data_IF_313801298217
#
_entry.id   IF_313801298217
#
_cell.length_a   1.000
_cell.length_b   1.000
_cell.length_c   1.000
_cell.angle_alpha   90.00
_cell.angle_beta   90.00
_cell.angle_gamma   90.00
#
_symmetry.space_group_name_H-M   'P 1'
#
loop_
_entity.id
_entity.type
_entity.pdbx_description
1 polymer ?
#
# COMPACT_ATOMS: atom_id res chain seq x y z
N UNK A 1 24.92 6.42 -38.72
CA UNK A 1 23.85 5.83 -39.61
C UNK A 1 22.85 5.03 -39.37
N UNK A 2 21.62 4.90 -37.91
CA UNK A 2 20.90 6.13 -38.23
C UNK A 2 19.98 6.21 -36.80
N UNK A 3 19.60 7.29 -36.61
CA UNK A 3 19.13 7.39 -35.05
C UNK A 3 17.70 7.76 -35.64
N UNK A 4 16.79 6.99 -34.64
CA UNK A 4 15.28 7.29 -34.89
C UNK A 4 14.80 7.64 -33.80
N UNK A 5 14.59 9.40 -33.32
CA UNK A 5 14.11 10.35 -32.59
C UNK A 5 12.45 10.18 -32.67
N UNK A 6 11.66 9.61 -32.08
CA UNK A 6 10.13 10.65 -32.49
C UNK A 6 9.67 10.72 -30.99
N UNK A 7 9.97 11.89 -30.51
CA UNK A 7 9.36 13.12 -29.61
C UNK A 7 8.12 13.69 -30.35
N UNK A 8 6.94 13.60 -30.25
CA UNK A 8 6.05 15.09 -29.84
C UNK A 8 4.55 14.76 -29.81
N UNK A 9 4.05 15.71 -29.01
CA UNK A 9 2.57 16.13 -28.91
C UNK A 9 1.60 14.81 -28.39
N UNK A 10 0.74 15.03 -27.39
CA UNK A 10 -0.09 15.77 -27.08
C UNK A 10 -0.26 16.76 -25.44
N UNK A 11 -0.18 17.76 -25.51
CA UNK A 11 -0.52 18.81 -24.21
C UNK A 11 -2.02 19.43 -24.77
N UNK A 12 -3.27 19.10 -24.23
CA UNK A 12 -4.26 20.03 -24.39
C UNK A 12 -4.77 20.30 -23.20
N UNK A 13 -4.81 22.07 -22.82
CA UNK A 13 -5.16 22.11 -21.75
C UNK A 13 -6.75 22.58 -21.97
N UNK A 14 -8.12 22.55 -21.07
CA UNK A 14 -8.80 22.88 -21.26
C UNK A 14 -9.09 23.86 -19.74
N UNK A 15 -9.75 25.51 -20.33
CA UNK A 15 -9.81 25.75 -19.43
C UNK A 15 -11.55 26.19 -19.47
N UNK A 16 -11.87 26.99 -18.82
CA UNK A 16 -13.10 27.59 -18.22
C UNK A 16 -14.48 27.25 -18.55
N UNK A 17 -15.00 27.87 -17.32
CA UNK A 17 -16.70 28.01 -17.07
C UNK A 17 -16.26 28.45 -15.38
N UNK A 18 -16.66 29.99 -15.68
CA UNK A 18 -17.55 30.93 -14.67
C UNK A 18 -18.41 31.29 -14.59
N UNK A 19 -18.87 31.38 -13.47
CA UNK A 19 -20.32 32.33 -12.98
C UNK A 19 -21.81 31.66 -13.59
N UNK A 20 -22.53 31.18 -12.77
CA UNK A 20 -23.84 31.58 -12.53
C UNK A 20 -24.59 31.88 -10.96
N UNK A 21 -24.62 32.95 -10.74
CA UNK A 21 -25.53 33.35 -9.40
C UNK A 21 -27.01 33.82 -9.90
N UNK A 22 -27.62 32.50 -9.20
CA UNK A 22 -29.41 33.05 -8.81
C UNK A 22 -29.65 32.33 -7.93
N UNK A 23 -30.33 32.60 -6.89
CA UNK A 23 -31.14 33.52 -6.78
C UNK A 23 -32.60 33.36 -6.26
N UNK A 24 -32.91 32.98 -5.03
CA UNK A 24 -34.39 33.45 -4.41
C UNK A 24 -35.38 32.93 -5.06
N UNK A 25 -36.31 32.06 -5.05
CA UNK A 25 -37.84 32.14 -3.98
C UNK A 25 -38.14 30.99 -3.56
N UNK A 26 -38.70 30.78 -2.12
CA UNK A 26 -39.99 31.55 -1.77
C UNK A 26 -41.23 31.02 -2.02
N UNK A 27 -41.52 29.93 -1.18
CA UNK A 27 -42.52 29.22 0.20
C UNK A 27 -42.25 29.04 1.43
N UNK A 28 -42.72 29.08 2.48
CA UNK A 28 -43.78 29.38 2.54
C UNK A 28 -45.05 28.53 3.80
N UNK A 29 -44.35 28.85 5.52
CA UNK A 29 -45.93 28.44 6.55
C UNK A 29 -45.78 27.08 6.49
N UNK A 30 -45.86 26.72 7.76
CA UNK A 30 -46.31 26.96 9.24
C UNK A 30 -45.74 26.05 10.56
N UNK A 31 -45.54 26.40 11.26
CA UNK A 31 -45.47 25.55 12.65
C UNK A 31 -44.94 26.30 14.40
N UNK A 32 -46.10 26.77 14.54
CA UNK A 32 -46.36 27.54 15.88
C UNK A 32 -45.36 27.27 16.91
N UNK A 33 -45.03 28.32 18.11
CA UNK A 33 -45.32 28.40 19.39
C UNK A 33 -44.84 27.87 20.24
N UNK A 34 -43.98 28.51 21.41
CA UNK A 34 -43.33 28.15 22.61
C UNK A 34 -42.52 29.69 22.91
N UNK A 35 -43.08 29.89 24.01
CA UNK A 35 -42.82 31.22 24.71
C UNK A 35 -41.09 30.94 25.52
N UNK A 36 -40.71 32.00 25.75
CA UNK A 36 -39.47 32.19 25.83
C UNK A 36 -39.05 31.86 27.61
N UNK A 37 -37.90 32.19 28.07
CA UNK A 37 -37.44 32.57 28.99
C UNK A 37 -35.95 33.39 29.40
N UNK A 38 -35.31 34.03 28.98
CA UNK A 38 -34.11 34.75 29.90
C UNK A 38 -32.60 34.09 30.56
N UNK A 39 -31.79 34.76 29.98
CA UNK A 39 -30.67 34.84 30.97
C UNK A 39 -29.83 34.30 31.67
N UNK A 40 -28.51 33.85 31.97
CA UNK A 40 -27.31 34.32 32.88
C UNK A 40 -26.24 34.26 32.01
N UNK A 41 -25.29 35.54 32.43
CA UNK A 41 -23.90 35.43 32.23
C UNK A 41 -22.98 34.64 32.77
N UNK A 42 -22.07 34.72 32.64
CA UNK A 42 -20.62 35.02 33.18
C UNK A 42 -20.20 33.59 33.53
N UNK A 43 -18.44 33.25 33.24
CA UNK A 43 -17.77 32.09 33.72
C UNK A 43 -16.46 32.33 32.93
N UNK A 44 -15.68 33.50 33.74
CA UNK A 44 -13.98 33.36 33.20
C UNK A 44 -13.19 32.24 34.32
N UNK A 45 -12.10 31.69 33.26
CA UNK A 45 -10.62 31.47 33.72
C UNK A 45 -11.02 29.85 34.52
N UNK A 46 -9.61 29.22 34.50
CA UNK A 46 -8.39 29.06 34.74
C UNK A 46 -7.50 28.19 33.21
N UNK A 47 -6.22 28.57 33.59
CA UNK A 47 -5.65 27.43 33.23
C UNK A 47 -4.72 26.32 33.98
N UNK A 48 -4.20 25.06 33.31
CA UNK A 48 -3.26 24.52 33.74
C UNK A 48 -2.32 24.08 33.00
N UNK A 49 -1.17 24.41 32.76
CA UNK A 49 -0.18 23.98 32.24
C UNK A 49 0.36 22.55 32.31
N UNK A 50 0.80 21.98 31.39
CA UNK A 50 2.05 20.97 31.93
C UNK A 50 1.76 19.27 30.53
N UNK A 51 2.32 19.57 29.94
CA UNK A 51 2.90 18.63 29.04
C UNK A 51 3.63 19.07 27.65
N UNK A 52 4.44 19.01 27.88
CA UNK A 52 5.98 18.93 26.91
C UNK A 52 5.64 17.61 26.60
N UNK A 53 4.78 17.07 25.52
CA UNK A 53 5.04 15.63 24.63
C UNK A 53 5.55 15.98 23.62
N UNK A 54 7.33 16.43 23.59
CA UNK A 54 8.29 16.59 22.45
C UNK A 54 8.28 14.55 21.89
N UNK A 55 7.12 13.79 21.32
CA UNK A 55 7.34 12.84 20.84
C UNK A 55 8.03 12.85 19.59
N UNK A 56 8.97 12.53 19.46
CA UNK A 56 10.33 13.16 18.32
C UNK A 56 9.26 12.74 16.68
N UNK A 57 8.63 13.88 15.61
CA UNK A 57 9.17 13.65 14.50
C UNK A 57 10.57 14.02 14.11
N UNK A 58 11.13 12.43 14.18
CA UNK A 58 12.36 11.73 13.71
C UNK A 58 11.63 11.92 12.01
N UNK A 59 11.85 12.96 11.25
CA UNK A 59 11.56 13.09 9.93
C UNK A 59 12.26 12.00 9.30
N UNK A 60 10.89 11.01 9.29
CA UNK A 60 10.73 9.42 8.22
C UNK A 60 10.76 10.16 6.88
N UNK A 61 12.10 10.31 6.21
CA UNK A 61 12.11 10.69 5.00
C UNK A 61 10.97 9.76 3.75
N UNK A 62 10.53 11.22 3.29
CA UNK A 62 9.19 11.07 2.59
C UNK A 62 9.58 9.53 1.94
N UNK A 63 8.69 8.51 2.25
CA UNK A 63 8.91 7.19 1.41
C UNK A 63 7.05 7.09 0.23
N UNK A 64 7.91 7.17 -1.17
CA UNK A 64 7.01 6.88 -1.49
C UNK A 64 6.97 5.57 -2.38
N UNK A 65 5.29 4.63 -2.36
CA UNK A 65 5.53 3.61 -3.22
C UNK A 65 4.46 3.26 -4.25
N UNK A 66 4.31 2.42 -4.92
CA UNK A 66 3.80 1.83 -6.13
C UNK A 66 3.70 0.10 -5.77
N UNK A 67 2.52 -0.33 -5.82
CA UNK A 67 2.17 -1.92 -6.06
C UNK A 67 1.82 -2.29 -7.50
N UNK A 68 2.15 -3.81 -7.50
CA UNK A 68 1.99 -4.67 -8.85
C UNK A 68 1.60 -5.83 -8.29
N UNK A 69 0.03 -5.98 -8.49
CA UNK A 69 -0.03 -7.50 -8.29
C UNK A 69 0.31 -8.20 -9.06
N UNK A 70 0.94 -9.79 -8.82
CA UNK A 70 1.38 -10.59 -9.56
C UNK A 70 0.41 -11.52 -9.69
N UNK A 71 -0.66 -11.99 -9.12
CA UNK A 71 -1.83 -13.09 -9.04
C UNK A 71 -0.86 -14.27 -8.65
N UNK A 72 -0.63 -15.24 -9.16
CA UNK A 72 -0.01 -16.02 -8.42
C UNK A 72 1.26 -16.28 -7.52
N UNK A 73 1.72 -16.75 -7.17
CA UNK A 73 2.99 -17.19 -6.19
C UNK A 73 3.85 -17.47 -7.11
N UNK A 74 5.54 -17.20 -7.15
CA UNK A 74 6.01 -17.56 -8.35
C UNK A 74 7.45 -18.82 -7.52
N UNK A 75 7.53 -18.58 -6.14
CA UNK A 75 8.14 -19.16 -5.59
C UNK A 75 8.23 -20.54 -5.44
N UNK A 76 7.39 -21.44 -5.87
CA UNK A 76 7.10 -22.70 -5.74
C UNK A 76 6.96 -23.14 -4.72
N UNK A 77 7.85 -24.44 -4.65
CA UNK A 77 7.81 -25.34 -3.04
C UNK A 77 8.73 -24.43 -2.29
N UNK A 78 9.56 -22.79 -2.61
CA UNK A 78 10.68 -22.49 -1.48
C UNK A 78 10.04 -21.99 -0.06
N UNK A 79 9.06 -22.22 0.46
CA UNK A 79 8.60 -22.24 1.72
C UNK A 79 6.86 -23.21 1.85
N UNK A 80 6.74 -23.53 3.10
CA UNK A 80 5.73 -24.13 3.36
C UNK A 80 4.73 -22.92 4.65
N UNK A 81 3.07 -22.99 4.00
CA UNK A 81 2.44 -22.17 4.57
C UNK A 81 2.19 -22.88 5.88
N UNK A 82 1.98 -23.69 5.91
CA UNK A 82 1.98 -24.55 7.60
C UNK A 82 3.28 -24.07 8.79
N UNK A 83 3.68 -23.64 8.27
CA UNK A 83 5.71 -23.39 8.91
C UNK A 83 5.62 -22.09 8.78
N UNK A 84 5.11 -21.17 7.98
CA UNK A 84 5.35 -19.73 7.67
C UNK A 84 3.63 -18.97 7.20
N UNK A 85 3.31 -17.63 7.30
CA UNK A 85 2.43 -17.21 7.16
C UNK A 85 2.75 -16.51 5.35
N UNK A 86 4.00 -16.20 5.18
CA UNK A 86 4.14 -15.85 3.49
C UNK A 86 5.73 -16.13 3.36
N UNK A 87 6.33 -15.58 2.30
CA UNK A 87 7.59 -15.37 1.70
C UNK A 87 7.54 -14.08 1.23
N UNK A 88 9.09 -13.50 1.26
CA UNK A 88 9.29 -12.06 1.23
C UNK A 88 11.08 -11.97 0.28
N UNK A 89 10.95 -11.54 -0.45
CA UNK A 89 12.48 -10.93 -1.58
C UNK A 89 13.04 -9.84 -1.71
N UNK A 90 13.87 -8.92 -1.01
CA UNK A 90 14.06 -7.82 -1.24
C UNK A 90 14.90 -7.88 -2.43
N UNK A 91 14.30 -6.92 -3.73
CA UNK A 91 15.20 -6.73 -5.15
C UNK A 91 16.26 -5.57 -4.98
N UNK A 92 17.08 -5.40 -5.04
CA UNK A 92 17.72 -4.23 -4.67
C UNK A 92 18.30 -3.67 -6.43
N UNK A 93 18.64 -4.58 -7.19
CA UNK A 93 19.08 -4.93 -8.44
C UNK A 93 18.03 -5.66 -9.92
N UNK A 94 17.85 -4.71 -11.05
CA UNK A 94 17.13 -5.17 -11.85
C UNK A 94 17.54 -6.52 -12.85
N UNK A 95 19.00 -6.60 -13.01
CA UNK A 95 19.61 -7.31 -13.85
C UNK A 95 20.10 -8.76 -13.39
N UNK A 96 19.99 -8.81 -11.75
CA UNK A 96 20.81 -9.92 -10.74
C UNK A 96 20.70 -10.90 -10.95
N UNK A 97 21.34 -12.09 -11.40
CA UNK A 97 21.77 -13.54 -11.86
C UNK A 97 20.61 -14.46 -10.37
N UNK A 98 20.02 -13.93 -9.41
CA UNK A 98 19.29 -14.63 -8.17
C UNK A 98 18.30 -14.11 -7.52
N UNK A 99 17.66 -13.61 -7.12
CA UNK A 99 16.86 -12.77 -6.44
C UNK A 99 14.89 -13.06 -6.55
N UNK A 100 14.94 -12.59 -7.50
CA UNK A 100 13.39 -13.27 -8.13
C UNK A 100 13.06 -13.65 -9.60
N UNK A 101 12.34 -14.80 -9.43
CA UNK A 101 11.91 -15.41 -10.47
C UNK A 101 11.47 -14.88 -11.75
N UNK A 102 11.98 -14.37 -11.68
CA UNK A 102 12.03 -13.21 -13.21
C UNK A 102 11.14 -13.60 -14.35
N UNK A 103 11.51 -15.26 -14.75
CA UNK A 103 11.23 -15.92 -15.83
C UNK A 103 9.68 -16.24 -16.17
N UNK A 104 9.35 -16.68 -14.53
CA UNK A 104 8.01 -16.93 -15.00
C UNK A 104 6.64 -16.42 -14.68
N UNK A 105 7.18 -14.96 -13.95
CA UNK A 105 6.71 -13.68 -13.91
C UNK A 105 5.70 -13.43 -15.40
N UNK A 106 3.99 -12.81 -14.68
CA UNK A 106 3.85 -12.20 -15.61
C UNK A 106 5.00 -11.16 -15.97
N UNK A 107 4.13 -10.89 -17.53
CA UNK A 107 4.72 -9.42 -18.14
C UNK A 107 4.79 -8.33 -17.34
N UNK A 108 3.56 -7.65 -17.35
CA UNK A 108 3.11 -6.60 -16.48
C UNK A 108 3.98 -6.47 -14.90
N UNK A 109 4.58 -7.70 -14.43
CA UNK A 109 5.13 -8.18 -13.27
C UNK A 109 6.18 -7.85 -13.65
N UNK A 110 7.29 -8.16 -14.67
CA UNK A 110 8.57 -8.19 -15.17
C UNK A 110 8.85 -6.82 -15.32
N UNK A 111 7.79 -5.94 -16.31
CA UNK A 111 7.99 -4.64 -17.04
C UNK A 111 7.83 -4.09 -15.37
N UNK A 112 7.30 -3.71 -14.42
CA UNK A 112 7.35 -3.54 -13.38
C UNK A 112 8.70 -3.40 -12.63
N UNK A 113 9.46 -4.34 -12.15
CA UNK A 113 10.88 -4.42 -11.81
C UNK A 113 11.55 -3.76 -13.12
N UNK A 114 11.42 -4.05 -14.04
CA UNK A 114 12.68 -3.42 -15.47
C UNK A 114 12.59 -1.75 -15.34
N UNK A 115 11.26 -1.42 -15.28
CA UNK A 115 10.88 -0.04 -15.02
C UNK A 115 11.58 0.62 -14.03
N UNK A 116 11.44 -0.08 -12.61
CA UNK A 116 12.25 0.21 -11.77
C UNK A 116 13.59 0.84 -11.45
N UNK A 117 14.07 2.14 -10.90
CA UNK A 117 15.46 3.08 -10.63
C UNK A 117 15.63 2.45 -9.52
N UNK A 118 16.66 1.28 -9.30
CA UNK A 118 17.16 0.85 -8.05
C UNK A 118 18.16 1.84 -7.38
N UNK A 119 18.64 2.50 -8.37
CA UNK A 119 19.73 3.80 -7.19
C UNK A 119 18.80 4.37 -6.50
N UNK A 120 17.10 4.64 -6.49
CA UNK A 120 16.46 5.53 -6.03
C UNK A 120 15.25 5.07 -5.61
N UNK A 121 15.32 3.46 -5.75
CA UNK A 121 14.01 2.38 -5.26
C UNK A 121 14.75 0.82 -5.21
N UNK A 122 13.83 0.39 -4.30
CA UNK A 122 14.14 -1.37 -4.14
C UNK A 122 12.10 -2.06 -4.56
N UNK A 123 12.54 -3.03 -4.80
CA UNK A 123 11.10 -3.90 -5.04
C UNK A 123 11.17 -4.91 -4.30
N UNK A 124 10.18 -4.96 -3.23
CA UNK A 124 9.71 -5.96 -2.39
C UNK A 124 8.27 -7.01 -2.90
N UNK A 125 9.55 -8.38 -3.13
CA UNK A 125 8.51 -9.19 -3.74
C UNK A 125 7.55 -10.13 -2.35
N UNK A 126 6.52 -10.33 -2.54
CA UNK A 126 5.50 -10.79 -0.57
C UNK A 126 4.73 -12.04 -1.55
N UNK A 127 4.45 -12.47 -0.83
CA UNK A 127 3.67 -13.96 -1.29
C UNK A 127 2.73 -14.73 -0.02
N UNK A 128 1.59 -14.82 -0.47
CA UNK A 128 0.78 -15.65 1.10
C UNK A 128 -0.30 -16.41 0.95
N UNK A 129 -1.07 -16.73 1.56
CA UNK A 129 -2.13 -17.66 0.78
C UNK A 129 -3.64 -17.31 1.16
N UNK A 130 -4.97 -17.74 0.77
CA UNK A 130 -5.98 -17.50 1.40
C UNK A 130 -6.76 -18.73 0.66
N UNK A 131 -7.93 -18.93 2.08
CA UNK A 131 -8.94 -20.02 1.84
C UNK A 131 -9.69 -20.10 0.60
N UNK A 132 -10.22 -19.43 -0.54
CA UNK A 132 -10.43 -19.19 -1.58
C UNK A 132 -10.13 -18.51 -2.61
N UNK A 133 -10.82 -18.64 -3.95
CA UNK A 133 -10.42 -17.91 -5.01
C UNK A 133 -10.36 -16.72 -5.07
N UNK A 134 -11.11 -15.58 -4.72
CA UNK A 134 -11.55 -14.57 -3.60
C UNK A 134 -10.28 -14.49 -3.15
N UNK A 135 -9.43 -14.78 -2.57
CA UNK A 135 -7.97 -14.22 -2.08
C UNK A 135 -6.74 -14.18 -3.23
N UNK A 136 -6.63 -13.37 -3.96
CA UNK A 136 -5.81 -13.35 -5.21
C UNK A 136 -5.25 -12.21 -5.00
N UNK A 137 -5.33 -11.31 -4.13
CA UNK A 137 -4.66 -9.98 -3.88
C UNK A 137 -3.85 -9.54 -2.71
N UNK A 138 -2.73 -9.04 -2.57
CA UNK A 138 -2.15 -8.37 -1.35
C UNK A 138 -2.11 -6.89 -1.30
N UNK A 139 -2.79 -6.84 -0.04
CA UNK A 139 -2.40 -5.39 -0.21
C UNK A 139 -1.12 -4.69 0.98
N UNK A 140 -0.95 -3.59 0.92
CA UNK A 140 0.32 -2.92 1.95
C UNK A 140 -0.34 -2.01 2.80
N UNK A 141 0.06 -1.73 4.04
CA UNK A 141 -0.70 -0.90 4.99
C UNK A 141 0.89 -0.63 5.89
N UNK A 142 1.37 0.33 6.39
CA UNK A 142 2.62 1.33 7.01
C UNK A 142 3.92 0.87 6.35
N UNK A 143 3.97 1.28 5.61
CA UNK A 143 5.06 1.24 4.80
C UNK A 143 5.94 2.12 5.15
N UNK A 144 7.38 1.90 5.73
CA UNK A 144 8.63 2.54 6.35
C UNK A 144 9.83 2.21 6.12
N UNK A 145 10.40 2.86 6.83
CA UNK A 145 12.14 2.56 6.77
C UNK A 145 12.73 2.51 8.29
N UNK A 146 12.58 1.57 8.99
CA UNK A 146 13.51 1.30 9.99
C UNK A 146 14.88 0.80 10.34
N UNK A 147 15.81 1.55 10.75
CA UNK A 147 17.32 1.20 10.68
C UNK A 147 17.44 0.52 9.11
N UNK A 148 17.52 1.27 8.40
CA UNK A 148 17.59 0.71 7.05
C UNK A 148 16.92 -0.92 6.72
N UNK A 149 15.98 -1.23 7.17
CA UNK A 149 15.12 -2.11 6.73
C UNK A 149 13.63 -1.92 6.48
N UNK A 150 12.95 -2.52 5.20
CA UNK A 150 11.52 -2.15 4.69
C UNK A 150 10.73 -2.64 5.86
N UNK A 151 9.94 -2.00 6.49
CA UNK A 151 8.91 -2.35 7.18
C UNK A 151 7.34 -2.22 6.62
N UNK A 152 6.92 -3.11 6.93
CA UNK A 152 5.33 -2.71 6.34
C UNK A 152 4.12 -4.45 6.77
N UNK A 153 3.05 -4.37 7.01
CA UNK A 153 2.06 -4.50 7.04
C UNK A 153 1.51 -5.68 5.75
N UNK A 154 1.45 -6.35 5.05
CA UNK A 154 1.03 -7.26 4.47
C UNK A 154 -0.29 -8.30 4.24
N UNK A 155 -1.09 -7.77 3.66
CA UNK A 155 -2.31 -8.87 4.32
C UNK A 155 -3.19 -9.08 3.10
N UNK A 156 -3.33 -10.80 2.61
CA UNK A 156 -4.08 -11.16 1.64
C UNK A 156 -5.64 -10.51 1.40
N UNK A 157 -6.17 -9.87 0.67
CA UNK A 157 -7.53 -9.61 0.53
C UNK A 157 -8.15 -11.10 0.02
N UNK A 158 -9.83 -11.00 0.87
CA UNK A 158 -10.46 -11.51 0.38
C UNK A 158 -11.50 -11.04 -0.55
N UNK A 159 -12.71 -11.49 -0.71
CA UNK A 159 -13.74 -10.81 -1.35
C UNK A 159 -14.59 -9.95 -0.87
N UNK A 160 -14.65 -8.55 -1.44
CA UNK A 160 -15.02 -7.20 -0.54
C UNK A 160 -16.33 -7.03 0.13
N UNK A 161 -16.90 -8.22 -0.60
CA UNK A 161 -18.27 -8.46 -0.03
C UNK A 161 -18.67 -10.24 -0.04
N UNK A 162 -19.68 -10.13 0.66
CA UNK A 162 -20.09 -11.72 1.27
C UNK A 162 -20.92 -12.10 0.04
N UNK A 163 -21.34 -11.19 -0.72
CA UNK A 163 -22.36 -11.61 -2.15
C UNK A 163 -21.60 -11.99 -3.24
N UNK A 164 -20.35 -12.40 -3.31
CA UNK A 164 -19.16 -12.59 -4.09
C UNK A 164 -19.23 -14.20 -4.15
N UNK A 165 -19.34 -14.87 -5.07
CA UNK A 165 -19.33 -16.32 -5.34
C UNK A 165 -17.66 -16.84 -5.49
N UNK A 166 -17.31 -17.45 -4.42
CA UNK A 166 -15.71 -17.83 -3.72
C UNK A 166 -15.48 -19.31 -4.45
N UNK A 167 -14.62 -19.72 -5.11
CA UNK A 167 -14.36 -21.71 -5.27
C UNK A 167 -13.69 -21.49 -3.85
N UNK A 168 -13.98 -22.96 -3.69
CA UNK A 168 -12.93 -23.49 -2.45
C UNK A 168 -11.80 -24.17 -2.88
N UNK A 169 -11.36 -23.74 -2.87
CA UNK A 169 -9.53 -23.66 -3.81
C UNK A 169 -8.65 -22.41 -2.68
N UNK A 170 -7.64 -23.14 -2.06
CA UNK A 170 -6.34 -22.52 -1.14
C UNK A 170 -5.17 -21.80 -2.27
N UNK A 171 -5.48 -21.06 -2.31
CA UNK A 171 -4.79 -19.96 -3.43
C UNK A 171 -3.38 -19.14 -2.34
N UNK A 172 -2.27 -19.33 -4.10
CA UNK A 172 -1.30 -18.45 -3.12
C UNK A 172 -1.22 -17.35 -3.96
N UNK A 173 -1.29 -16.22 -3.39
CA UNK A 173 -1.36 -15.01 -3.87
C UNK A 173 0.01 -13.99 -3.84
N UNK A 174 0.21 -12.96 -4.63
CA UNK A 174 1.28 -12.10 -4.82
C UNK A 174 1.74 -11.07 -5.30
N UNK A 175 2.31 -10.10 -4.68
CA UNK A 175 2.69 -8.45 -4.98
C UNK A 175 3.91 -8.28 -5.14
N UNK A 176 4.17 -7.43 -5.98
CA UNK A 176 5.32 -6.36 -5.67
C UNK A 176 4.95 -5.05 -5.13
N UNK A 177 6.13 -4.61 -3.83
CA UNK A 177 6.18 -3.30 -3.79
C UNK A 177 7.31 -2.52 -4.07
N UNK A 178 7.06 -1.67 -5.06
CA UNK A 178 8.44 -0.76 -5.05
C UNK A 178 8.17 0.63 -4.15
N UNK A 179 9.51 0.81 -3.31
CA UNK A 179 9.61 1.73 -1.97
C UNK A 179 11.06 2.30 -2.66
N UNK A 180 10.80 4.24 -2.83
CA UNK A 180 11.26 4.83 -2.92
C UNK A 180 11.17 5.82 -1.87
N UNK A 181 12.73 5.68 -1.44
CA UNK A 181 13.16 6.09 -0.16
C UNK A 181 14.95 6.49 -0.12
N UNK A 182 14.64 7.41 0.58
CA UNK A 182 16.44 8.27 1.08
C UNK A 182 17.07 8.29 2.60
N UNK A 183 17.61 6.91 3.12
CA UNK A 183 18.23 5.81 2.44
C UNK A 183 17.61 4.97 2.25
N UNK A 184 17.64 3.89 1.09
CA UNK A 184 17.44 2.93 0.91
C UNK A 184 17.63 1.82 1.38
N UNK A 185 16.09 1.03 1.81
CA UNK A 185 16.20 0.04 2.61
C UNK A 185 17.42 -1.42 1.71
N UNK A 186 18.56 -1.93 2.74
CA UNK A 186 18.78 -3.37 2.67
C UNK A 186 18.47 -4.38 2.74
N UNK A 187 17.52 -4.33 3.41
CA UNK A 187 16.55 -5.73 4.04
C UNK A 187 15.09 -4.99 4.34
N UNK A 188 14.45 -6.80 4.78
CA UNK A 188 13.07 -6.50 4.45
C UNK A 188 12.46 -7.41 5.37
N UNK A 189 11.48 -6.64 6.37
CA UNK A 189 11.16 -7.39 7.51
C UNK A 189 9.02 -6.90 7.28
N UNK A 190 8.66 -7.92 7.22
CA UNK A 190 7.15 -7.93 7.12
C UNK A 190 6.68 -8.49 8.31
N UNK A 191 5.70 -7.96 8.32
CA UNK A 191 4.40 -8.53 9.05
C UNK A 191 3.15 -9.04 7.89
N UNK A 192 3.08 -10.37 7.89
CA UNK A 192 1.84 -10.95 6.76
C UNK A 192 0.99 -11.71 7.70
N UNK A 193 -0.41 -10.94 7.14
CA UNK A 193 -1.40 -11.82 6.96
C UNK A 193 -2.10 -12.38 5.72
N UNK A 194 -2.49 -13.73 6.54
CA UNK A 194 -2.80 -14.67 5.32
C UNK A 194 -4.67 -14.79 5.17
N UNK A 195 -5.47 -15.26 4.20
CA UNK A 195 -6.53 -14.89 4.21
C UNK A 195 -7.37 -15.85 5.24
N UNK A 196 -6.62 -16.15 5.78
CA UNK A 196 -7.59 -16.84 7.75
C UNK A 196 -7.03 -15.54 8.75
N UNK A 197 -6.36 -14.56 8.15
CA UNK A 197 -6.38 -13.70 9.48
C UNK A 197 -5.45 -13.90 9.95
N UNK A 198 -4.52 -14.71 10.27
CA UNK A 198 -3.58 -15.58 11.04
C UNK A 198 -1.96 -14.74 11.04
N UNK A 199 -1.42 -13.86 11.46
CA UNK A 199 -0.63 -13.24 11.43
C UNK A 199 1.04 -13.82 11.67
N UNK A 200 1.98 -13.52 10.71
CA UNK A 200 3.59 -13.56 10.80
C UNK A 200 4.40 -12.65 10.31
N UNK A 201 5.52 -12.78 11.46
CA UNK A 201 6.31 -12.56 10.37
C UNK A 201 7.70 -13.12 9.59
N UNK A 202 7.85 -12.35 8.14
CA UNK A 202 9.02 -12.77 7.67
C UNK A 202 10.07 -11.76 6.88
N UNK A 203 11.18 -12.36 7.02
CA UNK A 203 12.46 -11.19 6.41
C UNK A 203 13.04 -11.97 5.11
N UNK A 204 13.29 -11.30 4.48
CA UNK A 204 14.20 -11.37 2.99
C UNK A 204 15.27 -12.36 3.26
N UNK A 205 15.79 -12.52 4.23
CA UNK A 205 17.30 -13.42 4.25
C UNK A 205 16.62 -15.34 4.61
N UNK A 206 15.25 -15.21 5.04
CA UNK A 206 14.39 -16.54 5.01
C UNK A 206 14.53 -17.28 4.35
N UNK A 207 14.54 -17.00 3.07
CA UNK A 207 14.87 -17.53 1.38
C UNK A 207 16.62 -18.43 1.13
N UNK A 208 17.20 -17.68 2.23
CA UNK A 208 18.71 -17.85 2.18
C UNK A 208 19.41 -19.06 2.84
N UNK A 209 18.37 -19.18 4.32
CA UNK A 209 18.37 -20.35 5.35
C UNK A 209 18.42 -21.44 4.76
N UNK A 210 17.02 -21.68 3.69
CA UNK A 210 16.48 -23.19 3.15
C UNK A 210 17.39 -23.34 2.07
N UNK A 211 18.38 -22.97 1.20
CA UNK A 211 18.64 -23.23 -0.01
C UNK A 211 20.30 -23.49 0.02
#
# INVERSE_FOLDING_TARGET
MTEFTRRTALYAIAAGSAAALAGCTGTGDSGSGGDGSDGADGGDGNDTDGGDGADGDGAAGEVTTAVRQVGSALSGPAWDRTERRGFCVLITEGDGDGAWPSAEAPEEARAFVEETDFSESVVCYVESVGPTTCHDEVSFDGVGVEDGTLVTDATVQGAESEDVACGEAVTYSAALLRVTSDPLPGAARLSVTDGWGEAGTVRDSDWASDS
#
